data_IF_418469443628
#
_entry.id   IF_418469443628
#
_cell.length_a   1.000
_cell.length_b   1.000
_cell.length_c   1.000
_cell.angle_alpha   90.00
_cell.angle_beta   90.00
_cell.angle_gamma   90.00
#
_symmetry.space_group_name_H-M   'P 1'
#
loop_
_entity.id
_entity.type
_entity.pdbx_description
1 polymer ?
#
# COMPACT_ATOMS: atom_id res chain seq x y z
N UNK A 1 -6.24 -1.49 -8.22
CA UNK A 1 -4.71 -1.62 -8.40
C UNK A 1 -3.83 -2.79 -8.80
N UNK A 2 -3.07 -2.64 -9.66
CA UNK A 2 -2.68 -4.07 -10.23
C UNK A 2 -0.91 -3.96 -9.55
N UNK A 3 -1.38 -5.44 -9.27
CA UNK A 3 -0.12 -6.22 -7.87
C UNK A 3 0.64 -7.16 -8.46
N UNK A 4 1.77 -7.42 -8.27
CA UNK A 4 2.35 -8.75 -9.14
C UNK A 4 2.19 -9.90 -8.09
N UNK A 5 1.94 -11.00 -8.28
CA UNK A 5 1.73 -12.38 -7.68
C UNK A 5 3.32 -12.53 -7.31
N UNK A 6 3.50 -12.97 -5.70
CA UNK A 6 4.76 -12.95 -5.36
C UNK A 6 4.31 -14.24 -4.77
N UNK A 7 3.87 -15.26 -4.62
CA UNK A 7 3.66 -16.18 -3.90
C UNK A 7 2.04 -16.99 -3.38
N UNK A 8 1.86 -18.32 -3.16
CA UNK A 8 0.56 -18.45 -3.14
C UNK A 8 0.57 -19.55 -1.88
N UNK A 9 -0.73 -19.43 -0.93
CA UNK A 9 -0.93 -20.29 0.44
C UNK A 9 -2.31 -20.55 0.40
N UNK A 10 -2.49 -21.49 1.39
CA UNK A 10 -4.12 -21.77 1.59
C UNK A 10 -3.98 -21.06 3.11
N UNK A 11 -5.62 -20.73 3.11
CA UNK A 11 -5.82 -20.62 4.74
C UNK A 11 -6.58 -21.39 4.84
N UNK A 12 -7.09 -20.73 6.42
CA UNK A 12 -7.45 -21.84 7.04
C UNK A 12 -8.84 -22.59 6.44
N UNK A 13 -9.65 -22.18 5.58
CA UNK A 13 -10.09 -22.81 4.72
C UNK A 13 -9.82 -23.42 3.79
N UNK A 14 -8.07 -24.13 3.56
CA UNK A 14 -7.82 -24.22 2.07
C UNK A 14 -8.01 -24.14 0.81
N UNK A 15 -8.92 -22.78 0.82
CA UNK A 15 -8.65 -21.79 0.07
C UNK A 15 -7.59 -21.36 -0.94
N UNK A 16 -7.33 -21.04 -2.07
CA UNK A 16 -5.66 -20.68 -2.61
C UNK A 16 -5.79 -19.00 -2.68
N UNK A 17 -4.91 -18.33 -2.19
CA UNK A 17 -4.56 -17.03 -1.87
C UNK A 17 -3.61 -16.63 -2.65
N UNK A 18 -3.17 -15.93 -3.23
CA UNK A 18 -1.95 -15.61 -3.98
C UNK A 18 -1.36 -14.19 -2.70
N UNK A 19 -1.02 -14.12 -2.65
CA UNK A 19 0.29 -12.77 -1.86
C UNK A 19 0.63 -12.58 -3.05
N UNK A 20 0.20 -11.23 -2.90
CA UNK A 20 0.52 -10.28 -3.95
C UNK A 20 2.29 -9.04 -3.31
N UNK A 21 2.90 -8.26 -4.29
CA UNK A 21 4.08 -7.49 -4.03
C UNK A 21 3.64 -6.53 -2.66
N UNK A 22 2.11 -6.13 -2.22
CA UNK A 22 2.02 -5.39 -1.51
C UNK A 22 1.58 -6.14 -0.45
N UNK A 23 1.68 -7.18 -0.17
CA UNK A 23 1.50 -8.32 1.04
C UNK A 23 0.20 -8.28 1.46
N UNK A 24 -0.80 -7.72 0.39
CA UNK A 24 -2.04 -7.97 0.64
C UNK A 24 -2.15 -9.84 0.22
N UNK A 25 -3.30 -10.46 0.67
CA UNK A 25 -3.82 -11.68 -0.19
C UNK A 25 -4.58 -11.43 -0.83
N UNK A 26 -4.71 -12.23 -2.18
CA UNK A 26 -5.99 -12.61 -3.10
C UNK A 26 -6.83 -13.60 -3.07
N UNK A 27 -7.97 -14.38 -2.96
CA UNK A 27 -8.15 -14.99 -3.07
C UNK A 27 -8.50 -15.97 -4.92
N UNK A 28 -7.98 -17.26 -5.18
CA UNK A 28 -7.82 -17.19 -6.16
C UNK A 28 -8.30 -18.30 -6.79
N UNK A 29 -9.49 -18.82 -6.39
CA UNK A 29 -10.44 -20.08 -6.23
C UNK A 29 -10.86 -20.50 -7.58
N UNK A 30 -10.99 -21.12 -8.26
CA UNK A 30 -11.47 -21.81 -9.35
C UNK A 30 -12.97 -22.35 -9.34
N UNK A 31 -14.39 -21.81 -9.40
CA UNK A 31 -15.72 -22.23 -9.36
C UNK A 31 -16.60 -21.53 -10.37
N UNK A 32 -16.01 -22.99 -11.09
CA UNK A 32 -16.85 -22.63 -13.21
C UNK A 32 -18.83 -22.88 -12.54
N UNK A 33 -19.38 -22.25 -13.18
CA UNK A 33 -19.08 -21.10 -14.07
C UNK A 33 -18.81 -19.73 -13.78
N UNK A 34 -18.68 -19.17 -12.31
CA UNK A 34 -18.59 -18.04 -12.01
C UNK A 34 -16.75 -17.50 -11.50
N UNK A 35 -16.07 -18.27 -11.63
CA UNK A 35 -14.57 -18.14 -11.77
C UNK A 35 -13.85 -18.85 -12.93
N UNK A 36 -13.39 -18.56 -13.21
CA UNK A 36 -12.43 -19.54 -14.37
C UNK A 36 -11.23 -19.79 -13.91
N UNK A 37 -9.99 -20.24 -12.80
CA UNK A 37 -9.09 -20.30 -12.91
C UNK A 37 -8.59 -21.65 -12.76
N UNK A 38 -8.22 -22.40 -14.09
CA UNK A 38 -7.80 -23.68 -13.31
C UNK A 38 -6.69 -23.87 -13.25
N UNK A 39 -5.55 -22.73 -13.89
CA UNK A 39 -4.29 -23.17 -13.35
C UNK A 39 -4.16 -22.93 -11.71
N UNK A 40 -4.91 -22.19 -11.13
CA UNK A 40 -4.78 -22.40 -9.68
C UNK A 40 -4.79 -23.99 -8.80
N UNK A 41 -5.24 -24.78 -9.61
CA UNK A 41 -5.46 -26.19 -9.64
C UNK A 41 -4.59 -27.05 -9.47
N UNK A 42 -3.17 -27.03 -10.24
CA UNK A 42 -1.57 -27.56 -10.19
C UNK A 42 -0.73 -26.43 -9.65
N UNK A 43 0.50 -27.26 -9.14
CA UNK A 43 1.34 -26.37 -8.87
C UNK A 43 1.84 -25.51 -9.82
N UNK A 44 2.27 -26.22 -11.54
CA UNK A 44 2.56 -25.91 -12.34
C UNK A 44 2.07 -24.31 -12.59
N UNK A 45 1.01 -24.91 -12.51
CA UNK A 45 0.08 -23.50 -12.96
C UNK A 45 0.07 -22.41 -12.13
N UNK A 46 0.25 -22.25 -10.96
CA UNK A 46 0.87 -21.58 -9.89
C UNK A 46 1.50 -20.69 -10.10
N UNK A 47 2.84 -21.95 -10.16
CA UNK A 47 4.21 -21.16 -10.89
C UNK A 47 4.50 -19.99 -12.33
N UNK A 48 3.69 -20.67 -12.60
CA UNK A 48 3.52 -19.65 -14.00
C UNK A 48 2.51 -18.97 -14.48
N UNK A 49 2.46 -18.26 -12.72
CA UNK A 49 1.76 -17.30 -12.52
C UNK A 49 2.28 -16.03 -11.62
N UNK A 50 3.69 -17.07 -11.26
CA UNK A 50 4.16 -15.71 -10.31
C UNK A 50 4.85 -14.84 -11.47
N UNK A 51 4.91 -13.53 -10.99
CA UNK A 51 4.91 -12.27 -11.35
C UNK A 51 3.73 -11.57 -12.25
N UNK A 52 2.81 -12.26 -12.31
CA UNK A 52 1.38 -11.86 -13.17
C UNK A 52 0.81 -10.63 -12.46
N UNK A 53 -0.04 -9.95 -13.29
CA UNK A 53 -0.62 -8.45 -12.59
C UNK A 53 -1.89 -8.78 -11.92
N UNK A 54 -3.00 -9.15 -10.69
CA UNK A 54 -4.07 -9.29 -10.28
C UNK A 54 -4.45 -7.62 -9.24
N UNK A 55 -5.69 -7.44 -9.89
CA UNK A 55 -5.91 -6.42 -9.32
C UNK A 55 -7.01 -6.82 -7.71
N UNK A 56 -5.68 -5.77 -6.57
CA UNK A 56 -5.93 -5.49 -5.67
C UNK A 56 -6.78 -4.46 -5.01
N UNK A 57 -7.87 -5.13 -4.43
CA UNK A 57 -9.19 -4.43 -4.54
C UNK A 57 -8.76 -3.31 -2.86
N UNK A 58 -8.06 -4.40 -2.03
CA UNK A 58 -7.67 -3.58 -0.64
C UNK A 58 -6.48 -2.58 -0.90
N UNK A 59 -5.41 -2.73 -2.12
CA UNK A 59 -5.14 -1.30 -2.42
C UNK A 59 -5.45 -0.27 -2.68
N UNK A 60 -6.91 -0.93 -3.77
CA UNK A 60 -8.20 0.14 -3.95
C UNK A 60 -8.80 1.16 -2.86
N UNK A 61 -8.80 0.63 -1.57
CA UNK A 61 -9.96 0.98 -0.56
C UNK A 61 -8.71 1.76 0.42
N UNK A 62 -7.34 1.44 0.46
CA UNK A 62 -6.43 2.01 1.10
C UNK A 62 -6.24 1.31 2.42
N UNK A 63 -6.37 0.01 2.08
CA UNK A 63 -6.54 -1.06 3.48
C UNK A 63 -4.76 -0.78 4.05
N UNK A 64 -4.33 -1.33 5.21
CA UNK A 64 -3.02 -1.28 5.35
C UNK A 64 -2.78 -2.82 5.39
N UNK A 65 -1.83 -3.81 5.15
CA UNK A 65 -1.69 -5.09 5.29
C UNK A 65 -1.61 -5.55 7.10
N UNK A 66 -1.88 -6.58 7.31
CA UNK A 66 -1.54 -7.16 8.53
C UNK A 66 -0.05 -7.45 8.27
N UNK A 67 0.64 -7.64 9.62
CA UNK A 67 1.82 -8.63 9.75
C UNK A 67 3.20 -7.56 9.44
N UNK A 68 2.90 -6.41 8.85
CA UNK A 68 3.93 -5.50 8.48
C UNK A 68 4.82 -4.72 9.90
N UNK A 69 6.22 -4.70 9.76
CA UNK A 69 6.50 -4.22 11.05
C UNK A 69 7.15 -3.01 10.70
N UNK A 70 6.65 -1.56 11.77
CA UNK A 70 8.06 -0.46 11.65
C UNK A 70 9.23 -0.68 11.30
N UNK A 71 9.81 0.01 10.66
CA UNK A 71 11.24 0.32 10.64
C UNK A 71 12.07 1.78 10.69
N UNK A 72 11.24 2.75 10.20
CA UNK A 72 11.63 4.40 10.15
C UNK A 72 10.28 4.68 10.40
N UNK A 73 10.65 6.01 11.27
CA UNK A 73 9.62 7.49 11.66
C UNK A 73 10.17 8.53 11.38
N UNK A 74 9.82 9.24 11.00
CA UNK A 74 10.49 10.92 10.62
C UNK A 74 10.03 11.74 11.65
N UNK A 75 11.07 12.67 12.00
CA UNK A 75 10.82 13.94 12.44
C UNK A 75 9.31 14.52 12.30
N UNK A 76 8.83 15.06 13.53
CA UNK A 76 7.38 15.54 13.62
C UNK A 76 7.86 17.28 12.70
N UNK A 77 6.35 16.84 11.23
CA UNK A 77 6.72 18.29 10.37
C UNK A 77 5.77 19.00 10.99
N UNK A 78 6.52 20.59 10.78
CA UNK A 78 5.66 21.73 11.22
C UNK A 78 5.11 22.04 9.71
N UNK A 79 4.27 23.49 9.06
CA UNK A 79 3.88 23.80 8.07
C UNK A 79 5.33 24.54 7.44
N UNK A 80 6.14 25.05 8.35
CA UNK A 80 7.34 25.57 7.79
C UNK A 80 8.61 24.28 7.82
N UNK A 81 8.46 23.46 8.12
CA UNK A 81 9.64 22.25 8.05
C UNK A 81 9.31 20.93 7.63
N UNK A 82 7.92 21.32 6.58
CA UNK A 82 7.41 20.11 5.74
C UNK A 82 8.32 20.05 4.73
N UNK A 83 9.16 18.85 4.09
CA UNK A 83 10.85 19.24 2.98
C UNK A 83 9.59 19.50 1.72
N UNK A 84 10.03 19.85 0.69
CA UNK A 84 9.39 20.25 -0.29
C UNK A 84 8.96 19.32 -1.36
N UNK A 85 9.91 17.89 -1.26
CA UNK A 85 9.17 16.43 -1.85
C UNK A 85 7.87 16.14 -1.30
N UNK A 86 7.67 15.90 -0.35
CA UNK A 86 6.71 15.60 0.56
C UNK A 86 5.12 16.50 0.05
N UNK A 87 5.73 18.07 -0.38
CA UNK A 87 4.73 18.42 -1.44
C UNK A 87 4.54 18.54 -2.48
N UNK A 88 5.06 17.75 -3.57
CA UNK A 88 4.87 17.10 -5.05
C UNK A 88 4.23 15.93 -4.76
N UNK A 89 4.36 15.43 -5.99
CA UNK A 89 3.73 13.75 -6.06
C UNK A 89 5.30 13.09 -6.21
N UNK A 90 4.93 12.23 -5.37
CA UNK A 90 5.84 11.12 -4.76
C UNK A 90 5.14 9.70 -5.07
N UNK A 91 6.48 8.86 -4.50
CA UNK A 91 5.52 7.48 -4.10
C UNK A 91 6.83 6.86 -3.30
N UNK A 92 5.85 5.92 -2.35
CA UNK A 92 6.83 4.99 -1.75
C UNK A 92 7.48 4.04 -2.66
N UNK A 93 8.63 3.15 -2.64
CA UNK A 93 9.06 2.06 -3.32
C UNK A 93 8.19 0.82 -2.98
N UNK A 94 8.56 -0.09 -4.24
CA UNK A 94 7.42 -1.39 -3.93
C UNK A 94 8.17 -1.91 -2.87
N UNK A 95 6.81 -2.19 -1.98
CA UNK A 95 6.78 -3.27 -0.69
C UNK A 95 6.86 -2.41 0.47
N UNK A 96 6.95 -1.09 0.37
CA UNK A 96 6.91 -0.22 1.80
C UNK A 96 5.89 0.64 1.36
N UNK A 97 5.38 0.41 3.00
CA UNK A 97 4.10 1.16 3.27
C UNK A 97 4.43 2.14 4.05
N UNK A 98 3.20 3.43 3.93
CA UNK A 98 3.50 4.14 4.83
C UNK A 98 2.51 4.34 5.81
N UNK A 99 2.48 5.39 7.17
CA UNK A 99 1.22 5.94 7.83
C UNK A 99 1.30 7.23 8.21
N UNK A 100 0.76 8.16 7.75
CA UNK A 100 0.98 9.13 7.73
C UNK A 100 0.05 9.69 8.99
N UNK A 101 0.72 10.41 9.91
CA UNK A 101 -0.56 10.67 11.33
C UNK A 101 -0.15 11.93 11.34
N UNK A 102 -1.65 12.82 11.65
CA UNK A 102 -1.51 13.96 12.64
C UNK A 102 -1.84 14.50 13.40
N UNK A 103 -1.18 15.26 13.89
CA UNK A 103 -1.26 15.53 15.47
C UNK A 103 -1.99 16.50 15.67
N UNK A 104 -2.10 17.64 14.93
CA UNK A 104 -2.18 19.02 15.19
C UNK A 104 -2.84 19.70 13.94
N UNK A 105 -3.57 20.18 14.18
CA UNK A 105 -4.06 20.95 12.72
C UNK A 105 -4.59 20.35 11.69
N UNK A 106 -4.50 20.70 10.44
CA UNK A 106 -5.21 19.72 8.97
C UNK A 106 -4.17 20.14 8.08
N UNK A 107 -4.27 18.24 7.49
CA UNK A 107 -3.35 17.92 6.32
C UNK A 107 -4.31 17.59 5.33
N UNK A 108 -4.05 17.88 4.00
CA UNK A 108 -4.98 17.51 2.78
C UNK A 108 -4.29 16.49 2.31
N UNK A 109 -4.24 15.18 2.39
CA UNK A 109 -3.88 14.21 1.39
C UNK A 109 -3.70 13.83 0.19
N UNK A 110 -3.24 14.29 -1.26
CA UNK A 110 -3.78 14.08 -2.09
C UNK A 110 -3.49 12.83 -3.04
N UNK A 111 -4.40 12.10 -3.59
CA UNK A 111 -4.30 10.81 -4.46
C UNK A 111 -4.33 10.82 -5.76
N UNK A 112 -3.57 10.91 -6.47
CA UNK A 112 -3.35 11.26 -7.98
C UNK A 112 -4.08 9.61 -9.16
N UNK A 113 -4.55 8.56 -7.85
CA UNK A 113 -4.27 7.75 -9.31
C UNK A 113 -6.06 6.81 -9.04
N UNK A 114 -7.06 7.86 -7.97
CA UNK A 114 -8.42 7.39 -7.60
C UNK A 114 -9.63 8.60 -7.87
N UNK A 115 -10.49 8.03 -7.78
CA UNK A 115 -11.76 8.93 -8.11
C UNK A 115 -12.04 9.53 -6.58
N UNK A 116 -11.20 9.40 -5.41
CA UNK A 116 -11.28 9.84 -4.48
C UNK A 116 -9.78 11.00 -4.45
N UNK A 117 -9.67 12.60 -5.27
CA UNK A 117 -9.12 12.77 -5.60
C UNK A 117 -7.77 13.20 -4.21
N UNK A 118 -8.46 13.32 -2.92
CA UNK A 118 -7.89 13.75 -1.64
C UNK A 118 -8.79 13.67 0.21
N UNK A 119 -8.02 13.60 0.60
CA UNK A 119 -9.15 13.09 1.95
C UNK A 119 -8.09 14.55 2.82
N UNK A 120 -9.14 14.93 3.68
CA UNK A 120 -8.27 16.03 4.72
C UNK A 120 -8.57 15.43 5.99
N UNK A 121 -7.08 15.61 6.53
CA UNK A 121 -7.07 14.97 7.80
C UNK A 121 -6.19 15.55 8.84
N UNK A 122 -7.29 15.71 9.76
CA UNK A 122 -7.35 16.63 11.20
C UNK A 122 -6.82 15.51 12.52
N UNK A 123 -6.80 16.35 13.77
CA UNK A 123 -6.03 15.82 15.15
C UNK A 123 -6.63 14.25 15.00
N UNK A 124 -5.26 13.32 15.37
CA UNK A 124 -5.32 11.83 15.62
C UNK A 124 -5.89 11.45 14.44
N UNK A 125 -6.12 11.87 13.45
CA UNK A 125 -6.46 10.96 11.82
C UNK A 125 -5.24 10.75 11.39
N UNK A 126 -5.32 9.66 10.69
CA UNK A 126 -4.36 8.65 9.38
C UNK A 126 -4.39 8.59 8.48
N UNK A 127 -3.85 8.14 7.57
CA UNK A 127 -3.94 7.80 6.30
C UNK A 127 -2.64 7.06 5.87
N UNK A 128 -3.07 5.99 4.90
CA UNK A 128 -2.19 4.92 4.72
C UNK A 128 -1.71 5.42 3.09
N UNK A 129 -0.65 5.35 3.15
CA UNK A 129 0.39 5.39 2.21
C UNK A 129 0.82 4.24 1.67
N UNK A 130 0.03 4.02 0.00
CA UNK A 130 -0.03 2.84 -0.58
C UNK A 130 1.61 2.66 -1.53
N UNK A 131 2.76 1.60 -1.10
CA UNK A 131 3.88 1.61 -2.32
C UNK A 131 3.30 1.76 -3.67
N UNK A 132 4.35 2.04 -4.31
CA UNK A 132 3.85 2.82 -5.83
C UNK A 132 2.54 3.35 -6.27
N UNK A 133 2.03 4.21 -5.45
CA UNK A 133 0.94 5.24 -5.13
C UNK A 133 1.11 6.51 -5.16
N UNK A 134 1.05 7.50 -6.67
CA UNK A 134 1.46 8.56 -6.44
C UNK A 134 0.51 9.48 -5.27
N UNK A 135 1.31 10.19 -4.75
CA UNK A 135 0.64 10.97 -3.33
C UNK A 135 1.44 12.21 -3.44
N UNK A 136 0.59 13.41 -2.78
CA UNK A 136 1.13 14.54 -1.84
C UNK A 136 0.77 15.00 -1.09
N UNK A 137 1.13 15.43 -0.13
CA UNK A 137 0.36 16.49 1.63
C UNK A 137 0.60 18.12 1.01
N UNK A 138 -0.93 18.76 1.60
CA UNK A 138 -1.20 19.65 1.64
C UNK A 138 -1.39 20.74 3.38
N UNK A 139 -0.12 21.25 3.88
CA UNK A 139 -0.91 21.51 5.11
C UNK A 139 -1.75 22.68 4.61
N UNK A 140 -2.68 23.13 5.58
CA UNK A 140 -3.82 23.88 5.33
C UNK A 140 -4.21 25.18 6.44
N UNK A 141 -3.17 24.76 6.91
CA UNK A 141 -2.30 25.97 7.90
C UNK A 141 -1.22 25.60 9.14
N UNK A 142 -1.25 25.88 10.37
CA UNK A 142 -0.05 25.49 11.28
C UNK A 142 -1.06 23.65 11.57
N UNK A 143 0.01 23.10 11.17
CA UNK A 143 0.53 21.46 11.80
C UNK A 143 1.15 21.13 12.62
N UNK A 144 1.02 19.86 12.73
CA UNK A 144 1.92 18.51 13.37
C UNK A 144 1.65 17.31 12.82
N UNK A 145 2.71 17.00 11.53
CA UNK A 145 2.33 15.36 11.64
C UNK A 145 3.58 14.81 11.65
N UNK A 146 3.85 13.75 11.42
CA UNK A 146 4.82 12.53 10.65
C UNK A 146 4.58 11.56 9.70
N UNK A 147 5.39 10.71 9.76
CA UNK A 147 5.07 9.02 8.79
C UNK A 147 6.07 8.10 9.39
N UNK A 148 5.37 7.08 9.67
CA UNK A 148 6.11 6.01 9.79
C UNK A 148 5.61 4.87 8.48
N UNK A 149 6.77 4.38 8.77
CA UNK A 149 6.85 3.31 7.66
C UNK A 149 6.96 2.01 8.07
N UNK A 150 6.69 0.96 6.95
CA UNK A 150 6.93 -0.23 7.32
C UNK A 150 6.94 -0.98 6.09
N UNK A 151 7.54 -2.42 6.19
CA UNK A 151 8.24 -3.34 5.45
C UNK A 151 7.71 -4.73 5.81
N UNK A 152 7.76 -5.95 5.66
CA UNK A 152 7.85 -7.03 5.87
C UNK A 152 8.71 -7.67 7.01
N UNK A 153 9.75 -7.40 6.41
CA UNK A 153 11.41 -7.71 7.80
C UNK A 153 11.41 -6.38 8.11
N UNK A 154 11.23 -5.29 8.45
CA UNK A 154 11.44 -4.14 8.86
C UNK A 154 12.56 -3.36 8.79
N UNK A 155 13.01 -3.23 7.04
CA UNK A 155 14.04 -3.28 6.83
C UNK A 155 14.03 -2.26 5.67
N UNK A 156 14.66 -1.20 5.92
CA UNK A 156 14.74 -0.08 4.41
C UNK A 156 15.28 -0.59 3.69
N UNK A 157 14.76 -0.99 2.29
CA UNK A 157 15.43 -1.88 1.27
C UNK A 157 15.66 -0.86 -0.37
N UNK A 158 17.09 -0.85 -0.79
CA UNK A 158 16.94 0.03 -1.86
C UNK A 158 15.93 0.56 -2.30
N UNK A 159 16.59 1.61 -3.28
CA UNK A 159 14.95 2.40 -3.89
C UNK A 159 15.38 2.02 -5.11
N UNK A 160 14.18 0.64 -5.16
CA UNK A 160 13.88 0.54 -6.56
C UNK A 160 12.52 1.65 -6.68
N UNK A 161 12.89 1.88 -8.24
CA UNK A 161 11.47 2.81 -8.60
C UNK A 161 10.42 1.77 -8.99
N UNK A 162 9.15 1.84 -8.37
CA UNK A 162 8.06 1.36 -9.35
C UNK A 162 8.26 1.61 -10.51
N UNK A 163 8.32 1.02 -11.64
CA UNK A 163 8.12 0.59 -13.03
C UNK A 163 7.10 0.22 -13.50
#
# INVERSE_FOLDING_TARGET
>A
MKRKITGFYLDEHNDWVAELDCYHGQHVRHNPPFKNRPWVMTVSGRKDKLGEKLNCVRCDRLEFPEGLVAYRKTAIFTADSVPKGLLKDHSLAPGHWGLLHVLEGQLRYQLKHFKKESTLLSKNEKAVIVPCMLHAVAPLGPVRFYVEFFSKDGVESQKNMCI
#
